data_IF_121820356891
#
_entry.id   IF_121820356891
#
_cell.length_a   1.000
_cell.length_b   1.000
_cell.length_c   1.000
_cell.angle_alpha   90.00
_cell.angle_beta   90.00
_cell.angle_gamma   90.00
#
_symmetry.space_group_name_H-M   'P 1'
#
loop_
_entity.id
_entity.type
_entity.pdbx_description
1 polymer ?
#
# COMPACT_ATOMS: atom_id res chain seq x y z
N UNK A 1 11.03 3.07 -1.05
CA UNK A 1 10.88 4.11 -0.61
C UNK A 1 8.85 4.48 -0.91
N UNK A 2 8.17 4.32 -0.41
CA UNK A 2 6.74 4.82 -0.89
C UNK A 2 6.60 6.31 -0.44
N UNK A 3 5.73 6.84 -1.59
CA UNK A 3 6.01 8.32 -1.84
C UNK A 3 4.69 8.80 -1.69
N UNK A 4 3.87 9.58 -0.96
CA UNK A 4 2.55 9.84 -0.95
C UNK A 4 2.64 11.27 -1.48
N UNK A 5 1.54 11.53 -2.80
CA UNK A 5 1.63 12.79 -3.30
C UNK A 5 0.22 12.88 -2.64
N UNK A 6 0.23 14.65 -2.09
CA UNK A 6 -0.40 15.57 -2.27
C UNK A 6 -1.05 16.95 -3.03
N UNK A 7 -2.11 16.82 -3.49
CA UNK A 7 -2.60 17.92 -3.99
C UNK A 7 -3.80 19.01 -3.34
N UNK A 8 -3.48 20.00 -2.93
CA UNK A 8 -4.51 21.34 -2.61
C UNK A 8 -4.55 21.81 -3.25
N UNK A 9 -6.12 22.39 -3.71
CA UNK A 9 -6.73 23.44 -4.39
C UNK A 9 -7.89 24.28 -3.32
N UNK A 10 -7.12 25.26 -3.10
CA UNK A 10 -7.72 25.97 -1.57
C UNK A 10 -9.07 26.59 -2.42
N UNK A 11 -9.01 27.45 -3.97
CA UNK A 11 -9.90 27.85 -4.61
C UNK A 11 -11.21 26.83 -4.85
N UNK A 12 -11.10 25.60 -4.99
CA UNK A 12 -11.90 24.41 -4.92
C UNK A 12 -12.32 23.72 -3.97
N UNK A 13 -11.98 24.36 -2.92
CA UNK A 13 -11.72 23.20 -1.54
C UNK A 13 -11.58 21.68 -1.67
N UNK A 14 -10.47 21.13 -2.65
CA UNK A 14 -10.11 20.41 -2.92
C UNK A 14 -8.86 19.57 -2.29
N UNK A 15 -8.98 18.90 -1.62
CA UNK A 15 -7.65 17.87 -1.18
C UNK A 15 -7.90 16.53 -2.29
N UNK A 16 -6.49 16.47 -3.07
CA UNK A 16 -6.63 14.74 -3.70
C UNK A 16 -5.03 14.03 -2.52
N UNK A 17 -5.04 13.09 -2.19
CA UNK A 17 -4.09 12.21 -1.71
C UNK A 17 -3.87 10.89 -2.82
N UNK A 18 -2.52 11.07 -3.12
CA UNK A 18 -2.53 9.50 -3.86
C UNK A 18 -1.09 8.89 -3.32
N UNK A 19 -1.87 7.46 -2.69
CA UNK A 19 -0.04 6.86 -2.49
C UNK A 19 0.05 5.39 -3.11
N UNK A 20 -0.28 5.55 -4.22
CA UNK A 20 0.48 4.75 -5.46
C UNK A 20 0.37 6.03 -6.90
N UNK A 21 1.05 5.82 -7.76
CA UNK A 21 1.13 6.96 -8.28
C UNK A 21 -0.01 6.50 -9.04
N UNK A 22 -0.49 8.33 -9.79
CA UNK A 22 -1.51 7.86 -10.36
C UNK A 22 -1.65 7.60 -11.99
N UNK A 23 -2.93 6.32 -12.15
CA UNK A 23 -2.63 5.47 -13.71
C UNK A 23 -3.33 6.55 -14.42
N UNK A 24 -3.20 5.90 -15.70
CA UNK A 24 -3.92 6.81 -16.76
C UNK A 24 -5.81 6.62 -16.78
N UNK A 25 -5.75 5.61 -16.26
CA UNK A 25 -7.20 5.20 -16.27
C UNK A 25 -7.85 4.67 -14.65
N UNK A 26 -8.33 6.03 -14.19
CA UNK A 26 -9.15 5.78 -12.71
C UNK A 26 -10.00 5.32 -12.57
N UNK A 27 -10.71 4.92 -11.59
CA UNK A 27 -12.78 4.98 -11.53
C UNK A 27 -12.05 5.49 -10.02
N UNK A 28 -13.35 6.12 -10.09
CA UNK A 28 -13.84 6.86 -8.49
C UNK A 28 -15.09 6.20 -7.87
N UNK A 29 -15.40 6.11 -6.41
CA UNK A 29 -16.10 5.94 -5.96
C UNK A 29 -16.45 6.25 -4.98
N UNK A 30 -17.65 7.34 -4.77
CA UNK A 30 -17.94 7.38 -3.51
C UNK A 30 -18.35 6.92 -2.33
N UNK A 31 -18.03 7.54 -1.51
CA UNK A 31 -18.12 6.87 -0.25
C UNK A 31 -18.83 8.03 0.92
N UNK A 32 -19.34 8.54 0.49
CA UNK A 32 -19.84 9.51 1.47
C UNK A 32 -19.47 10.68 2.39
N UNK A 33 -20.00 11.62 2.78
CA UNK A 33 -19.39 12.97 3.68
C UNK A 33 -18.60 13.41 2.28
N UNK A 34 -18.44 13.96 1.02
CA UNK A 34 -17.87 14.24 0.33
C UNK A 34 -16.18 13.56 -0.01
N UNK A 35 -16.07 12.12 0.63
CA UNK A 35 -15.33 11.34 0.32
C UNK A 35 -14.83 10.76 -1.09
N UNK A 36 -14.29 10.51 -2.17
CA UNK A 36 -14.15 9.85 -2.80
C UNK A 36 -12.93 8.96 -2.72
N UNK A 37 -13.12 7.76 -3.16
CA UNK A 37 -11.82 6.53 -3.20
C UNK A 37 -11.53 6.23 -4.82
N UNK A 38 -10.56 6.73 -5.18
CA UNK A 38 -9.71 6.33 -6.46
C UNK A 38 -9.13 5.06 -6.43
N UNK A 39 -9.19 4.51 -7.53
CA UNK A 39 -8.91 2.71 -7.67
C UNK A 39 -8.48 3.18 -9.25
N UNK A 40 -7.47 2.68 -9.68
CA UNK A 40 -6.98 1.69 -10.62
C UNK A 40 -7.84 0.82 -10.93
N UNK A 41 -8.38 1.59 -12.58
CA UNK A 41 -9.53 1.12 -13.22
C UNK A 41 -9.01 -0.93 -13.48
N UNK A 42 -7.91 -1.06 -13.76
CA UNK A 42 -7.28 -2.31 -14.16
C UNK A 42 -6.92 -3.49 -13.43
N UNK A 43 -6.42 -3.04 -11.82
CA UNK A 43 -6.51 -3.56 -10.76
C UNK A 43 -7.40 -3.75 -10.23
N UNK A 44 -8.20 -2.60 -9.94
CA UNK A 44 -9.19 -2.45 -8.68
C UNK A 44 -8.81 -1.89 -7.17
N UNK A 45 -7.30 -1.67 -7.56
CA UNK A 45 -6.66 -1.45 -5.76
C UNK A 45 -7.07 -0.11 -5.80
N UNK A 46 -7.20 0.78 -4.66
CA UNK A 46 -7.39 1.66 -4.24
C UNK A 46 -6.08 2.56 -4.11
N UNK A 47 -5.92 3.45 -4.85
CA UNK A 47 -4.47 4.54 -5.27
C UNK A 47 -4.53 5.76 -4.88
N UNK A 48 -5.69 6.42 -4.11
CA UNK A 48 -5.44 7.79 -3.77
C UNK A 48 -7.23 7.82 -2.67
N UNK A 49 -7.71 9.19 -2.59
CA UNK A 49 -8.70 9.33 -2.46
C UNK A 49 -8.96 11.24 -2.63
N UNK A 50 -10.12 11.62 -2.88
CA UNK A 50 -10.24 13.05 -2.78
C UNK A 50 -11.07 13.37 -1.69
N UNK A 51 -10.84 14.45 -1.01
CA UNK A 51 -11.95 15.33 -0.49
C UNK A 51 -12.51 16.44 -1.28
N UNK A 52 -14.15 16.45 -1.19
CA UNK A 52 -14.92 17.61 -1.79
C UNK A 52 -14.66 18.38 -0.43
N UNK A 53 -14.98 20.19 -0.95
CA UNK A 53 -15.13 20.88 0.42
C UNK A 53 -14.45 20.51 1.41
N UNK A 54 -12.98 20.38 1.35
CA UNK A 54 -12.39 20.35 1.92
C UNK A 54 -11.29 21.64 2.69
N UNK A 55 -11.60 22.12 4.44
CA UNK A 55 -10.72 22.79 4.11
C UNK A 55 -10.09 22.78 5.60
N UNK A 56 -8.49 23.60 5.71
CA UNK A 56 -7.74 23.63 6.95
C UNK A 56 -8.85 23.54 8.09
N UNK A 57 -8.38 22.63 8.62
CA UNK A 57 -9.41 22.45 10.61
C UNK A 57 -10.34 21.22 10.25
N UNK A 58 -10.21 20.62 8.53
CA UNK A 58 -11.52 19.60 8.46
C UNK A 58 -11.07 18.14 8.86
N UNK A 59 -12.11 17.89 10.31
CA UNK A 59 -11.83 16.49 10.94
C UNK A 59 -11.40 15.36 9.63
N UNK A 60 -12.27 15.07 8.61
CA UNK A 60 -12.46 13.86 7.71
C UNK A 60 -10.62 13.85 7.35
N UNK A 61 -9.82 14.65 7.62
CA UNK A 61 -8.18 14.64 7.25
C UNK A 61 -7.41 15.47 8.03
N UNK A 62 -7.45 14.93 9.61
CA UNK A 62 -6.31 15.76 10.99
C UNK A 62 -5.20 15.25 10.89
N UNK A 63 -4.88 14.25 10.15
CA UNK A 63 -3.84 12.82 10.89
C UNK A 63 -3.27 11.95 9.70
N UNK A 64 -2.27 12.18 9.28
CA UNK A 64 -1.42 11.35 8.53
C UNK A 64 -0.45 10.37 9.56
N UNK A 65 -0.62 8.87 9.78
CA UNK A 65 0.32 8.26 10.17
C UNK A 65 0.82 6.92 9.10
N UNK A 66 2.15 6.78 9.22
CA UNK A 66 2.73 5.88 8.46
C UNK A 66 2.59 4.78 9.55
N UNK A 67 1.61 3.61 9.14
CA UNK A 67 2.45 2.71 10.18
C UNK A 67 2.73 1.41 9.14
N UNK A 68 3.90 0.46 9.81
CA UNK A 68 4.53 -0.68 9.08
C UNK A 68 3.83 -1.52 9.50
N UNK A 69 3.55 -2.63 9.68
CA UNK A 69 2.57 -3.74 9.58
C UNK A 69 3.22 -4.75 10.86
N UNK A 70 2.61 -4.38 11.99
CA UNK A 70 3.48 -5.05 12.91
C UNK A 70 3.47 -6.66 13.15
N UNK A 71 5.05 -6.83 12.82
CA UNK A 71 5.50 -8.03 12.76
C UNK A 71 6.29 -8.68 11.96
N UNK A 72 7.03 -7.06 11.01
CA UNK A 72 8.60 -7.34 10.82
C UNK A 72 9.73 -6.94 11.83
N UNK A 73 9.87 -8.03 12.92
CA UNK A 73 11.57 -7.68 13.57
C UNK A 73 12.64 -7.15 12.56
N UNK A 74 12.66 -5.84 12.33
CA UNK A 74 13.90 -5.31 11.91
C UNK A 74 15.30 -6.33 13.10
N UNK A 75 15.52 -7.40 12.78
CA UNK A 75 16.58 -8.42 13.96
C UNK A 75 17.72 -6.65 13.16
N UNK A 76 18.65 -6.20 14.13
CA UNK A 76 19.76 -5.20 14.22
C UNK A 76 20.90 -6.42 13.83
N UNK A 77 21.08 -6.17 12.53
CA UNK A 77 22.43 -6.32 11.64
C UNK A 77 22.92 -7.82 12.01
N UNK A 78 23.46 -8.97 11.30
CA UNK A 78 23.80 -8.59 10.12
C UNK A 78 23.86 -9.55 8.85
N UNK A 79 24.31 -8.74 7.57
CA UNK A 79 24.64 -8.92 5.93
C UNK A 79 23.58 -9.53 5.60
N UNK A 80 22.98 -8.88 4.48
CA UNK A 80 21.79 -9.22 4.10
C UNK A 80 21.54 -10.29 2.91
N UNK A 81 21.07 -11.18 3.52
CA UNK A 81 20.79 -12.30 2.35
C UNK A 81 19.23 -12.44 2.64
N UNK A 82 18.14 -12.11 1.74
CA UNK A 82 16.73 -12.79 1.64
C UNK A 82 16.50 -14.46 1.86
N UNK A 83 16.82 -14.76 2.92
CA UNK A 83 16.14 -16.48 2.79
C UNK A 83 14.71 -17.05 2.48
N UNK A 84 14.57 -17.36 0.85
CA UNK A 84 13.20 -17.77 0.53
C UNK A 84 13.00 -18.66 1.39
N UNK A 85 11.81 -19.79 1.66
CA UNK A 85 11.16 -20.63 1.87
C UNK A 85 11.67 -21.91 0.53
N UNK A 86 12.61 -22.38 0.79
CA UNK A 86 13.14 -23.48 -0.32
C UNK A 86 11.83 -24.98 0.20
N UNK A 87 11.03 -24.96 -1.01
CA UNK A 87 9.82 -25.72 -0.87
C UNK A 87 10.59 -27.31 -0.63
N UNK A 88 10.34 -28.20 0.72
CA UNK A 88 10.92 -29.54 0.78
C UNK A 88 10.49 -30.23 -0.32
N UNK A 89 11.33 -30.57 -1.23
CA UNK A 89 11.31 -31.85 -1.91
C UNK A 89 12.03 -32.88 -1.10
N UNK A 90 10.87 -33.87 -0.92
CA UNK A 90 11.54 -35.63 -0.24
C UNK A 90 12.91 -36.24 -1.50
N UNK A 91 13.83 -36.33 -0.38
CA UNK A 91 14.83 -37.60 -0.38
C UNK A 91 14.46 -38.43 -0.05
N UNK A 92 13.92 -39.46 -0.81
CA UNK A 92 14.15 -40.94 -0.33
C UNK A 92 14.77 -41.86 -1.73
N UNK A 93 15.84 -41.85 -1.60
CA UNK A 93 17.29 -42.76 -2.21
C UNK A 93 18.39 -43.59 -1.58
N UNK A 94 18.01 -43.74 -0.98
CA UNK A 94 19.23 -44.54 -0.61
C UNK A 94 19.00 -46.10 -0.42
N UNK A 95 19.78 -46.12 -1.93
CA UNK A 95 20.56 -47.94 -2.12
C UNK A 95 21.57 -47.54 -1.80
N UNK A 96 21.56 -49.11 -0.66
CA UNK A 96 23.14 -49.82 -0.26
C UNK A 96 22.21 -51.56 -0.15
N UNK A 97 23.34 -51.97 -0.95
CA UNK A 97 23.08 -53.94 -1.01
C UNK A 97 24.56 -54.40 -0.15
N UNK A 98 23.84 -55.23 0.36
CA UNK A 98 24.72 -56.63 0.81
C UNK A 98 24.71 -56.39 2.11
N UNK A 99 24.61 -57.91 2.79
CA UNK A 99 24.87 -59.13 2.51
C UNK A 99 24.38 -60.49 3.32
#
# INVERSE_FOLDING_TARGET
MTRVKIYYEPEMELLTVFWQPPSKNQIATELGDGVILIKDQTTGEPIGIELLSYRPSDDRFGAVSVELPTGWEISPNSSNTPSYPSDSQTKDEDTTPRR
#
